data_IF_004886199622
#
_entry.id   IF_004886199622
#
_cell.length_a   1.000
_cell.length_b   1.000
_cell.length_c   1.000
_cell.angle_alpha   90.00
_cell.angle_beta   90.00
_cell.angle_gamma   90.00
#
_symmetry.space_group_name_H-M   'P 1'
#
loop_
_entity.id
_entity.type
_entity.pdbx_description
1 polymer ?
#
# COMPACT_ATOMS: atom_id res chain seq x y z
N UNK A 1 -1.61 -2.59 8.79
CA UNK A 1 -2.51 -1.28 7.66
C UNK A 1 -4.14 -1.84 8.07
N UNK A 2 -5.13 -1.52 9.02
CA UNK A 2 -6.51 -2.22 9.42
C UNK A 2 -7.13 -1.59 8.07
N UNK A 3 -7.26 -0.41 7.73
CA UNK A 3 -7.81 -0.01 6.41
C UNK A 3 -8.16 -0.64 5.42
N UNK A 4 -6.97 -1.34 4.42
CA UNK A 4 -6.73 -1.97 3.68
C UNK A 4 -7.50 -3.20 4.03
N UNK A 5 -7.09 -3.75 5.10
CA UNK A 5 -7.96 -5.47 5.53
C UNK A 5 -9.28 -5.10 5.30
N UNK A 6 -9.80 -4.27 6.46
CA UNK A 6 -11.48 -4.23 6.36
C UNK A 6 -12.33 -3.80 5.10
N UNK A 7 -11.55 -3.58 3.90
CA UNK A 7 -11.68 -3.09 2.59
C UNK A 7 -11.64 -4.45 1.78
N UNK A 8 -10.95 -5.03 2.15
CA UNK A 8 -11.18 -6.61 1.70
C UNK A 8 -11.63 -7.66 1.67
N UNK A 9 -12.11 -7.86 3.50
CA UNK A 9 -12.74 -8.49 4.04
C UNK A 9 -14.40 -8.13 4.06
N UNK A 10 -14.92 -7.15 3.92
CA UNK A 10 -16.01 -6.68 3.93
C UNK A 10 -16.85 -6.31 2.30
N UNK A 11 -15.63 -6.15 1.42
CA UNK A 11 -16.08 -6.23 -0.11
C UNK A 11 -15.15 -7.38 -0.87
N UNK A 12 -14.54 -8.02 -0.74
CA UNK A 12 -13.77 -9.06 -1.42
C UNK A 12 -14.00 -10.18 -0.90
N UNK A 13 -14.09 -10.43 0.24
CA UNK A 13 -14.34 -11.76 1.15
C UNK A 13 -15.71 -11.69 1.74
N UNK A 14 -16.50 -10.58 1.42
CA UNK A 14 -18.19 -10.70 1.92
C UNK A 14 -18.95 -11.53 1.62
N UNK A 15 -18.88 -12.87 1.09
CA UNK A 15 -19.44 -13.74 0.71
C UNK A 15 -18.96 -14.95 2.39
N UNK A 16 -17.62 -14.45 2.78
CA UNK A 16 -17.19 -15.14 3.97
C UNK A 16 -17.65 -14.68 5.39
N UNK A 17 -17.31 -12.91 5.23
CA UNK A 17 -17.45 -12.18 6.70
C UNK A 17 -18.68 -11.36 6.43
N UNK A 18 -19.52 -11.22 5.32
CA UNK A 18 -20.59 -10.34 5.45
C UNK A 18 -20.23 -9.09 4.67
N UNK A 19 -21.28 -8.66 4.13
CA UNK A 19 -20.49 -7.29 3.51
C UNK A 19 -20.64 -5.92 4.31
N UNK A 20 -20.24 -4.75 4.28
CA UNK A 20 -20.16 -3.86 5.51
C UNK A 20 -20.30 -2.36 4.19
N UNK A 21 -20.57 -2.22 3.42
CA UNK A 21 -20.31 -1.42 2.96
C UNK A 21 -19.96 0.51 3.59
N UNK A 22 -20.85 0.50 4.75
CA UNK A 22 -20.27 2.08 5.44
C UNK A 22 -18.98 1.62 6.28
N UNK A 23 -18.43 0.53 6.24
CA UNK A 23 -17.01 0.64 7.23
C UNK A 23 -16.00 0.10 5.91
N UNK A 24 -16.57 -0.15 4.67
CA UNK A 24 -15.36 -0.06 3.33
C UNK A 24 -15.10 1.31 3.20
N UNK A 25 -16.40 2.23 2.98
CA UNK A 25 -16.25 3.51 2.84
C UNK A 25 -15.68 4.21 3.90
N UNK A 26 -15.68 4.12 5.32
CA UNK A 26 -14.53 4.50 6.20
C UNK A 26 -13.00 4.34 6.75
N UNK A 27 -13.20 2.86 5.90
CA UNK A 27 -11.64 2.47 6.02
C UNK A 27 -11.02 3.26 4.83
N UNK A 28 -11.70 3.32 3.26
CA UNK A 28 -11.06 3.95 2.38
C UNK A 28 -10.95 5.76 2.32
N UNK A 29 -11.66 5.92 2.93
CA UNK A 29 -11.44 7.70 3.86
C UNK A 29 -10.52 7.67 5.14
N UNK A 30 -10.21 6.64 5.61
CA UNK A 30 -9.10 6.51 6.98
C UNK A 30 -7.82 6.16 5.93
N UNK A 31 -7.45 4.95 4.85
CA UNK A 31 -6.41 5.32 4.26
C UNK A 31 -6.35 6.23 3.54
N UNK A 32 -6.88 7.46 2.66
CA UNK A 32 -6.78 8.63 2.45
C UNK A 32 -5.89 9.56 2.96
N UNK A 33 -6.30 9.51 4.30
CA UNK A 33 -5.87 10.66 5.16
C UNK A 33 -4.63 10.23 5.73
N UNK A 34 -4.38 8.76 6.15
CA UNK A 34 -3.02 8.21 6.28
C UNK A 34 -2.02 8.61 5.00
N UNK A 35 -2.31 7.89 3.88
CA UNK A 35 -1.71 7.80 2.60
C UNK A 35 -1.23 9.10 2.32
N UNK A 36 -2.00 10.31 2.39
CA UNK A 36 -1.67 12.16 2.28
C UNK A 36 -1.01 12.50 3.14
N UNK A 37 -0.79 11.93 4.65
CA UNK A 37 0.74 12.37 5.66
C UNK A 37 1.91 11.34 4.78
N UNK A 38 1.77 10.35 4.47
CA UNK A 38 3.22 9.29 3.59
C UNK A 38 3.62 10.13 2.60
N UNK A 39 2.53 11.24 1.65
CA UNK A 39 3.05 11.70 0.53
C UNK A 39 3.81 13.14 0.58
N UNK A 40 2.87 13.82 1.79
CA UNK A 40 3.96 14.97 2.70
C UNK A 40 5.45 14.49 2.73
N UNK A 41 5.57 13.50 3.42
CA UNK A 41 7.14 12.74 3.99
C UNK A 41 7.91 12.56 2.29
N UNK A 42 7.54 12.37 1.84
CA UNK A 42 8.23 11.58 0.58
C UNK A 42 8.15 12.71 -0.58
N UNK A 43 7.70 14.03 -0.46
CA UNK A 43 7.71 15.47 -1.53
C UNK A 43 9.07 15.09 -1.81
N UNK A 44 10.09 15.40 -1.01
CA UNK A 44 11.39 15.57 -0.62
C UNK A 44 12.06 14.68 -1.47
N UNK A 45 11.64 13.41 -2.18
CA UNK A 45 12.17 12.54 -2.88
C UNK A 45 13.22 11.71 -2.46
N UNK A 46 12.93 11.28 -1.61
CA UNK A 46 14.19 10.41 -0.31
C UNK A 46 13.86 8.98 -1.04
N UNK A 47 14.81 8.41 -1.00
CA UNK A 47 15.14 6.67 -1.09
C UNK A 47 14.60 5.71 -0.44
N UNK A 48 14.72 6.86 1.07
CA UNK A 48 14.85 5.54 1.76
C UNK A 48 13.50 6.09 3.45
N UNK A 49 12.98 5.69 3.93
CA UNK A 49 12.23 6.13 4.80
C UNK A 49 13.38 6.41 6.19
N UNK A 50 14.09 5.86 5.97
CA UNK A 50 14.57 5.83 7.69
C UNK A 50 16.08 5.46 6.87
N UNK A 51 17.17 6.21 7.58
CA UNK A 51 18.49 6.62 7.14
C UNK A 51 18.58 6.50 5.52
N UNK A 52 19.87 5.99 5.39
CA UNK A 52 20.68 5.95 4.30
C UNK A 52 20.52 4.48 3.04
N UNK A 53 19.82 3.62 3.80
CA UNK A 53 19.97 2.71 3.35
C UNK A 53 18.25 1.61 3.42
N UNK A 54 17.80 0.60 2.52
CA UNK A 54 17.04 -0.11 2.45
C UNK A 54 16.63 -0.84 4.08
N UNK A 55 15.47 -0.35 4.51
CA UNK A 55 14.49 -0.90 5.90
C UNK A 55 13.94 -1.20 5.81
N UNK A 56 13.46 -2.30 6.78
CA UNK A 56 11.88 -2.72 7.38
C UNK A 56 10.70 -1.58 7.05
N UNK A 57 10.79 -0.92 7.18
CA UNK A 57 9.52 0.43 7.10
C UNK A 57 9.52 0.80 5.61
N UNK A 58 10.56 0.61 4.96
CA UNK A 58 10.18 0.56 3.44
C UNK A 58 9.48 -0.43 2.54
N UNK A 59 10.03 -1.49 2.94
CA UNK A 59 9.19 -3.00 2.36
C UNK A 59 8.04 -2.83 3.37
N UNK A 60 7.89 -2.30 3.93
CA UNK A 60 6.37 -2.72 4.87
C UNK A 60 5.38 -1.39 3.72
N UNK A 61 5.98 0.02 3.57
CA UNK A 61 5.36 1.10 3.06
C UNK A 61 5.02 0.31 1.50
N UNK A 62 6.00 -0.18 1.11
CA UNK A 62 5.42 -1.03 -0.74
C UNK A 62 4.79 -2.00 -0.93
N UNK A 63 4.61 -3.01 0.75
CA UNK A 63 3.85 -3.47 0.23
C UNK A 63 2.41 -3.10 1.03
N UNK A 64 2.13 -2.10 1.65
CA UNK A 64 0.87 -1.53 1.82
C UNK A 64 0.71 -0.83 0.55
N UNK A 65 1.62 0.26 -0.61
CA UNK A 65 0.92 0.52 -1.80
C UNK A 65 0.43 -0.69 -2.58
N UNK A 66 1.46 -1.91 -2.54
CA UNK A 66 0.87 -3.31 -3.64
C UNK A 66 -0.92 -3.15 -3.31
N UNK A 67 -1.10 -3.72 -2.07
CA UNK A 67 -2.02 -4.01 -1.04
C UNK A 67 -3.38 -2.77 -1.43
N UNK A 68 -3.00 -1.49 -1.62
CA UNK A 68 -3.62 -0.43 -1.70
C UNK A 68 -3.79 -0.50 -3.48
N UNK A 69 -3.50 -0.48 -4.32
CA UNK A 69 -3.43 -0.74 -5.45
C UNK A 69 -4.13 -1.74 -6.06
N UNK A 70 -4.29 -3.23 -5.48
CA UNK A 70 -4.95 -4.04 -4.96
C UNK A 70 -6.46 -3.81 -5.08
N UNK A 71 -6.80 -2.72 -4.09
CA UNK A 71 -7.64 -2.55 -3.62
C UNK A 71 -8.59 -1.59 -4.08
N UNK A 72 -7.65 -1.39 -5.54
CA UNK A 72 -8.12 -0.28 -5.99
C UNK A 72 -8.52 1.33 -5.55
N UNK A 73 -7.37 1.07 -4.59
CA UNK A 73 -7.11 2.63 -4.26
C UNK A 73 -5.78 3.05 -4.97
N UNK A 74 -5.79 4.99 -4.81
CA UNK A 74 -5.13 5.69 -5.88
C UNK A 74 -3.87 5.72 -4.91
N UNK A 75 -3.00 5.87 -5.51
CA UNK A 75 -1.61 6.44 -4.38
C UNK A 75 -1.28 7.76 -5.03
N UNK A 76 -1.22 8.61 -3.89
CA UNK A 76 -0.75 9.41 -4.47
C UNK A 76 0.79 9.85 -4.89
N UNK A 77 0.93 11.36 -5.85
CA UNK A 77 2.15 11.37 -6.65
C UNK A 77 3.81 10.86 -6.36
N UNK A 78 4.29 11.97 -5.04
CA UNK A 78 5.37 11.10 -4.41
C UNK A 78 5.17 9.52 -3.33
N UNK A 79 4.13 8.91 -3.28
CA UNK A 79 3.94 7.67 -2.84
C UNK A 79 4.43 7.04 -4.10
N UNK A 80 3.17 7.21 -4.75
CA UNK A 80 3.56 6.34 -6.53
C UNK A 80 5.01 6.42 -6.98
N UNK A 81 5.72 7.33 -7.02
CA UNK A 81 6.59 7.55 -7.42
C UNK A 81 7.87 6.79 -6.68
N UNK A 82 7.55 6.70 -5.08
CA UNK A 82 8.39 5.70 -4.13
C UNK A 82 8.30 4.48 -4.14
N UNK A 83 7.00 3.95 -4.62
CA UNK A 83 6.65 2.81 -4.56
C UNK A 83 6.81 2.23 -5.99
N UNK A 84 7.08 2.90 -7.23
CA UNK A 84 7.55 2.48 -8.88
C UNK A 84 9.45 2.35 -8.55
N UNK A 85 9.65 3.22 -7.73
CA UNK A 85 11.26 3.18 -7.55
C UNK A 85 11.75 1.86 -7.10
N UNK A 86 11.50 1.47 -5.86
CA UNK A 86 11.02 0.01 -4.98
C UNK A 86 10.82 -1.37 -5.67
N UNK A 87 9.64 -0.96 -6.42
CA UNK A 87 9.05 -2.31 -7.10
C UNK A 87 10.61 -2.40 -8.01
N UNK A 88 11.34 -1.97 -8.92
CA UNK A 88 12.42 -1.91 -9.47
C UNK A 88 13.45 -3.03 -9.15
N UNK A 89 13.20 -2.94 -8.17
CA UNK A 89 14.32 -3.50 -6.85
C UNK A 89 14.81 -5.50 -7.66
N UNK A 90 15.86 -5.65 -7.86
CA UNK A 90 15.71 -7.53 -8.30
C UNK A 90 15.30 -8.36 -7.10
N UNK A 91 15.22 -7.95 -5.81
CA UNK A 91 14.84 -8.67 -4.78
C UNK A 91 13.34 -8.75 -4.68
N UNK A 92 12.53 -7.89 -5.03
CA UNK A 92 11.08 -7.17 -5.03
C UNK A 92 10.75 -8.18 -6.31
N UNK A 93 11.29 -7.74 -7.35
CA UNK A 93 10.64 -8.39 -8.65
C UNK A 93 10.93 -10.29 -8.79
N UNK A 94 11.68 -10.29 -8.04
CA UNK A 94 11.49 -12.16 -7.64
C UNK A 94 10.52 -12.95 -6.74
N UNK A 95 10.58 -11.53 -5.75
CA UNK A 95 9.95 -11.90 -4.55
C UNK A 95 8.44 -12.07 -5.27
N UNK A 96 7.72 -11.17 -5.65
CA UNK A 96 6.41 -10.77 -6.79
C UNK A 96 6.33 -11.75 -7.64
N UNK A 97 7.40 -11.97 -8.22
CA UNK A 97 6.98 -12.90 -9.11
C UNK A 97 6.60 -14.50 -8.65
N UNK A 98 7.18 -15.13 -7.43
CA UNK A 98 6.62 -16.26 -6.60
C UNK A 98 5.56 -15.90 -6.14
N UNK A 99 4.87 -14.91 -5.85
CA UNK A 99 3.90 -14.65 -4.97
C UNK A 99 2.70 -14.26 -5.63
N UNK A 100 2.82 -13.92 -6.70
CA UNK A 100 1.72 -13.00 -7.64
C UNK A 100 1.71 -13.63 -9.09
N UNK A 101 2.44 -14.67 -9.44
CA UNK A 101 2.46 -15.46 -11.38
C UNK A 101 0.78 -16.17 -11.49
N UNK A 102 0.15 -16.26 -10.54
CA UNK A 102 -1.40 -16.95 -10.44
C UNK A 102 -2.16 -15.94 -10.73
#
# INVERSE_FOLDING_TARGET
>A
ATALYVIRRHRDLASVYGAAPVAVDAAKAYFKRQITVVNKVLADDRDFLAGDALSAADIHLVTCCDWAVHCALELPSAVAAYHARHRQRPAYTAAFTVNYSR
#
